data_IF_999118563075
#
_entry.id   IF_999118563075
#
_cell.length_a   1.000
_cell.length_b   1.000
_cell.length_c   1.000
_cell.angle_alpha   90.00
_cell.angle_beta   90.00
_cell.angle_gamma   90.00
#
_symmetry.space_group_name_H-M   'P 1'
#
loop_
_entity.id
_entity.type
_entity.pdbx_description
1 polymer ?
#
# COMPACT_ATOMS: atom_id res chain seq x y z
N UNK A 1 20.10 0.59 -38.32
CA UNK A 1 18.89 1.63 -37.82
C UNK A 1 17.96 1.14 -36.58
N UNK A 2 18.36 1.02 -35.21
CA UNK A 2 17.73 0.39 -34.25
C UNK A 2 16.98 1.57 -33.24
N UNK A 3 16.19 2.38 -33.59
CA UNK A 3 15.93 2.96 -32.44
C UNK A 3 15.57 2.34 -31.11
N UNK A 4 16.22 2.90 -30.38
CA UNK A 4 16.09 2.92 -28.97
C UNK A 4 15.30 3.98 -28.07
N UNK A 5 13.76 3.22 -27.79
CA UNK A 5 13.01 3.56 -27.34
C UNK A 5 13.09 4.29 -26.31
N UNK A 6 14.06 5.42 -25.89
CA UNK A 6 14.37 5.89 -24.93
C UNK A 6 12.96 6.37 -24.19
N UNK A 7 12.97 5.60 -22.80
CA UNK A 7 11.93 5.27 -21.59
C UNK A 7 12.01 6.57 -21.09
N UNK A 8 11.17 8.04 -21.47
CA UNK A 8 11.50 9.19 -21.09
C UNK A 8 10.38 8.78 -19.34
N UNK A 9 11.49 8.29 -18.81
CA UNK A 9 11.03 8.43 -16.89
C UNK A 9 10.95 9.76 -16.44
N UNK A 10 11.44 10.31 -16.93
CA UNK A 10 11.75 12.17 -16.84
C UNK A 10 10.88 13.52 -16.92
N UNK A 11 10.02 13.36 -17.45
CA UNK A 11 8.88 14.11 -18.17
C UNK A 11 7.87 14.29 -16.90
N UNK A 12 7.93 15.98 -16.58
CA UNK A 12 6.86 16.20 -15.75
C UNK A 12 5.31 15.92 -16.53
N UNK A 13 4.78 15.21 -15.12
CA UNK A 13 3.32 14.37 -15.46
C UNK A 13 3.67 13.46 -15.23
N UNK A 14 5.00 12.24 -15.28
CA UNK A 14 5.10 11.21 -15.28
C UNK A 14 3.99 10.62 -14.22
N UNK A 15 3.17 9.44 -14.41
CA UNK A 15 2.04 9.09 -13.11
C UNK A 15 3.15 8.27 -12.02
N UNK A 16 4.14 7.67 -12.66
CA UNK A 16 5.17 6.71 -12.58
C UNK A 16 5.97 7.80 -11.01
N UNK A 17 6.61 8.31 -11.80
CA UNK A 17 7.40 9.75 -10.51
C UNK A 17 6.79 10.28 -9.74
N UNK A 18 5.14 10.21 -9.08
CA UNK A 18 4.70 10.73 -8.54
C UNK A 18 4.43 10.16 -7.27
N UNK A 19 3.71 8.82 -7.86
CA UNK A 19 3.88 7.29 -7.69
C UNK A 19 5.32 7.05 -6.16
N UNK A 20 6.48 6.90 -6.91
CA UNK A 20 7.45 7.15 -6.53
C UNK A 20 8.39 8.06 -5.59
N UNK A 21 7.40 9.19 -5.52
CA UNK A 21 7.64 10.15 -4.31
C UNK A 21 6.79 9.58 -2.76
N UNK A 22 5.38 9.38 -3.46
CA UNK A 22 4.42 8.95 -2.93
C UNK A 22 4.82 7.93 -1.50
N UNK A 23 5.69 6.60 -2.20
CA UNK A 23 6.42 5.48 -1.84
C UNK A 23 7.68 6.19 -0.72
N UNK A 24 8.47 6.96 -1.30
CA UNK A 24 9.26 6.72 -1.14
C UNK A 24 8.94 8.02 0.64
N UNK A 25 8.42 8.98 0.39
CA UNK A 25 7.81 9.74 1.74
C UNK A 25 7.16 8.12 2.39
N UNK A 26 6.09 7.84 2.23
CA UNK A 26 5.17 7.14 3.30
C UNK A 26 5.82 5.66 3.61
N UNK A 27 7.33 4.97 2.88
CA UNK A 27 7.88 4.18 3.22
C UNK A 27 9.30 4.36 2.52
N UNK A 28 10.00 4.76 3.65
CA UNK A 28 11.51 4.71 2.91
C UNK A 28 12.67 3.91 3.05
N UNK A 29 12.21 2.52 3.32
CA UNK A 29 12.89 1.72 2.47
C UNK A 29 12.19 0.30 1.85
N UNK A 30 10.91 1.24 1.43
CA UNK A 30 10.68 0.57 -0.06
C UNK A 30 11.10 -0.92 -1.16
N UNK A 31 12.71 -0.23 -1.48
CA UNK A 31 13.57 -1.15 -2.12
C UNK A 31 13.67 -2.17 -1.84
N UNK A 32 13.40 -2.39 -0.12
CA UNK A 32 13.23 -3.91 0.27
C UNK A 32 12.71 -4.57 0.67
N UNK A 33 11.50 -3.99 0.73
CA UNK A 33 9.72 -4.78 0.58
C UNK A 33 9.81 -5.73 0.22
N UNK A 34 9.84 -6.88 1.04
CA UNK A 34 9.54 -8.40 0.78
C UNK A 34 8.07 -8.49 0.18
N UNK A 35 7.47 -9.69 -0.42
CA UNK A 35 6.58 -10.52 -0.77
C UNK A 35 5.38 -9.97 0.41
N UNK A 36 4.49 -9.16 -0.04
CA UNK A 36 3.35 -8.51 0.84
C UNK A 36 2.33 -9.45 0.62
N UNK A 37 1.27 -9.33 -0.42
CA UNK A 37 -0.12 -10.18 -0.28
C UNK A 37 -0.19 -10.45 -2.05
N UNK A 38 0.69 -10.10 -2.75
CA UNK A 38 0.58 -10.45 -4.38
C UNK A 38 1.50 -11.33 -4.66
N UNK A 39 1.55 -12.47 -4.99
CA UNK A 39 2.29 -13.65 -5.88
C UNK A 39 2.15 -13.46 -7.28
N UNK A 40 3.28 -13.61 -8.02
CA UNK A 40 3.06 -14.02 -9.29
C UNK A 40 2.91 -15.48 -9.72
N UNK A 41 2.23 -16.03 -10.49
CA UNK A 41 1.80 -17.97 -10.61
C UNK A 41 2.65 -17.69 -11.81
N UNK A 42 4.00 -18.66 -12.20
CA UNK A 42 4.75 -19.18 -13.44
C UNK A 42 3.63 -19.27 -14.07
N UNK A 43 3.77 -19.24 -15.52
CA UNK A 43 3.20 -19.94 -16.24
C UNK A 43 1.46 -20.20 -16.34
N UNK A 44 1.26 -19.06 -16.18
CA UNK A 44 -0.57 -18.40 -16.58
C UNK A 44 -0.44 -17.41 -17.37
N UNK A 45 -0.97 -18.29 -18.16
CA UNK A 45 -1.23 -17.05 -19.75
C UNK A 45 -2.15 -15.74 -19.51
N UNK A 46 -2.52 -15.92 -18.06
CA UNK A 46 -3.38 -14.14 -17.67
C UNK A 46 -2.05 -13.44 -17.09
N UNK A 47 -2.53 -11.97 -17.12
CA UNK A 47 -1.31 -11.13 -16.27
C UNK A 47 -1.30 -11.18 -14.67
N UNK A 48 -0.12 -11.95 -14.53
CA UNK A 48 -0.82 -12.72 -12.76
C UNK A 48 -1.44 -11.97 -11.69
N UNK A 49 -1.30 -10.23 -12.08
CA UNK A 49 -1.79 -9.44 -10.90
C UNK A 49 -3.58 -9.56 -11.13
N UNK A 50 -4.25 -10.09 -11.77
CA UNK A 50 -5.37 -9.86 -12.51
C UNK A 50 -6.49 -10.49 -11.44
N UNK A 51 -6.36 -11.68 -10.37
CA UNK A 51 -6.64 -12.78 -10.01
C UNK A 51 -6.70 -11.73 -8.48
N UNK A 52 -5.41 -11.42 -8.40
CA UNK A 52 -5.12 -10.82 -6.97
C UNK A 52 -5.87 -9.29 -6.99
N UNK A 53 -5.54 -8.67 -7.95
CA UNK A 53 -6.77 -7.27 -8.09
C UNK A 53 -8.01 -7.60 -7.64
N UNK A 54 -8.60 -8.96 -8.44
CA UNK A 54 -10.20 -9.37 -8.16
C UNK A 54 -10.19 -9.47 -6.98
N UNK A 55 -9.80 -10.19 -6.32
CA UNK A 55 -9.99 -11.40 -5.53
C UNK A 55 -9.17 -11.01 -3.98
N UNK A 56 -8.57 -9.99 -3.94
CA UNK A 56 -7.71 -8.92 -2.74
C UNK A 56 -7.60 -7.61 -2.75
N UNK A 57 -7.19 -6.83 -3.81
CA UNK A 57 -6.85 -5.46 -3.70
C UNK A 57 -8.70 -4.89 -3.99
N UNK A 58 -9.35 -4.89 -4.78
CA UNK A 58 -10.03 -4.50 -5.44
C UNK A 58 -11.38 -4.66 -4.06
N UNK A 59 -11.73 -5.93 -3.27
CA UNK A 59 -12.32 -6.50 -2.73
C UNK A 59 -12.13 -6.30 -1.03
N UNK A 60 -11.14 -5.86 -0.76
CA UNK A 60 -10.67 -5.86 0.34
C UNK A 60 -8.97 -5.10 0.65
N UNK A 61 -8.15 -5.31 0.28
CA UNK A 61 -7.43 -3.89 0.56
C UNK A 61 -7.91 -2.65 -0.12
N UNK A 62 -7.98 -2.24 -1.46
CA UNK A 62 -8.72 -0.55 -1.57
C UNK A 62 -9.39 -0.16 -0.64
N UNK A 63 -10.46 -0.61 -0.53
CA UNK A 63 -11.70 -0.30 0.69
C UNK A 63 -10.83 0.21 2.17
N UNK A 64 -10.36 -0.40 2.68
CA UNK A 64 -9.60 -0.88 4.06
C UNK A 64 -8.66 0.19 4.08
N UNK A 65 -7.76 -0.12 3.09
CA UNK A 65 -6.46 1.28 2.70
C UNK A 65 -7.40 2.43 2.61
N UNK A 66 -8.49 3.08 2.41
CA UNK A 66 -9.09 4.50 1.97
C UNK A 66 -9.75 4.79 3.84
N UNK A 67 -10.31 3.70 4.13
CA UNK A 67 -11.02 3.83 5.60
C UNK A 67 -9.90 3.63 6.06
N UNK A 68 -8.66 3.09 6.57
CA UNK A 68 -8.08 3.68 7.56
C UNK A 68 -7.07 5.30 7.34
N UNK A 69 -6.80 5.38 5.86
CA UNK A 69 -6.91 6.78 5.41
C UNK A 69 -7.39 7.76 6.20
N UNK A 70 -8.70 7.80 5.89
CA UNK A 70 -9.48 8.59 6.11
C UNK A 70 -9.90 8.79 7.62
N UNK A 71 -10.03 7.58 8.28
CA UNK A 71 -10.38 7.59 9.79
C UNK A 71 -9.16 8.25 10.68
N UNK A 72 -7.61 7.81 10.07
CA UNK A 72 -6.36 8.99 10.55
C UNK A 72 -6.82 10.21 10.28
N UNK A 73 -6.80 10.65 8.90
CA UNK A 73 -6.82 12.01 9.06
C UNK A 73 -8.47 12.99 9.84
N UNK A 74 -9.30 11.99 10.15
CA UNK A 74 -10.39 12.36 11.27
C UNK A 74 -9.75 12.18 12.55
N UNK A 75 -8.12 11.67 12.91
CA UNK A 75 -8.42 11.41 14.09
C UNK A 75 -9.23 10.19 14.69
N UNK A 76 -9.71 9.19 14.07
CA UNK A 76 -10.86 8.44 14.29
C UNK A 76 -9.98 7.08 14.45
N UNK A 77 -9.07 6.71 15.68
CA UNK A 77 -7.99 5.65 15.65
C UNK A 77 -8.97 4.40 15.73
N UNK A 78 -10.30 4.09 16.27
CA UNK A 78 -10.96 2.88 16.19
C UNK A 78 -11.41 3.06 14.89
N UNK A 79 -11.73 3.69 14.30
CA UNK A 79 -12.13 3.51 12.53
C UNK A 79 -10.58 2.71 11.69
N UNK A 80 -9.28 3.26 12.44
CA UNK A 80 -7.87 2.91 11.74
C UNK A 80 -8.15 1.01 12.19
N UNK A 81 -7.96 0.82 13.40
CA UNK A 81 -7.80 -0.07 14.52
C UNK A 81 -8.93 -1.25 13.75
N UNK A 82 -9.99 -1.12 13.29
CA UNK A 82 -11.20 -1.40 12.46
C UNK A 82 -10.65 -2.18 11.02
N UNK A 83 -10.19 -1.18 10.23
CA UNK A 83 -9.75 -1.62 8.97
C UNK A 83 -8.59 -2.71 9.08
N UNK A 84 -7.64 -2.35 10.00
CA UNK A 84 -6.38 -3.31 10.64
C UNK A 84 -7.20 -4.71 10.71
N UNK A 85 -8.17 -4.53 11.47
CA UNK A 85 -8.78 -6.17 11.99
C UNK A 85 -9.38 -6.65 10.74
N UNK A 86 -10.35 -5.74 10.09
CA UNK A 86 -10.61 -6.20 8.82
C UNK A 86 -10.04 -7.46 7.81
N UNK A 87 -8.67 -6.31 7.49
CA UNK A 87 -7.90 -7.48 6.58
C UNK A 87 -7.04 -8.20 7.13
N UNK A 88 -7.11 -8.49 8.62
CA UNK A 88 -6.04 -9.86 9.02
C UNK A 88 -7.18 -11.08 9.26
N UNK A 89 -8.51 -10.58 9.52
CA UNK A 89 -9.87 -11.62 9.40
C UNK A 89 -10.07 -11.76 7.71
N UNK A 90 -10.05 -11.28 7.02
CA UNK A 90 -9.78 -11.78 5.21
C UNK A 90 -8.87 -12.15 4.71
N UNK A 91 -7.55 -11.93 5.00
CA UNK A 91 -6.61 -12.65 4.58
C UNK A 91 -6.44 -13.96 4.18
N UNK A 92 -5.54 -14.68 3.17
CA UNK A 92 -4.98 -15.84 3.72
C UNK A 92 -4.21 -15.66 4.77
N UNK A 93 -3.94 -16.84 5.60
CA UNK A 93 -3.12 -16.91 6.47
C UNK A 93 -1.38 -16.56 6.15
N UNK A 94 -1.23 -16.89 4.88
CA UNK A 94 0.38 -17.03 4.79
C UNK A 94 0.21 -15.17 3.99
N UNK A 95 -0.59 -15.01 3.61
CA UNK A 95 -0.78 -13.39 2.78
C UNK A 95 -1.03 -12.61 4.36
N UNK A 96 -1.94 -13.04 5.09
CA UNK A 96 -1.74 -11.88 6.38
C UNK A 96 -0.31 -11.73 7.23
N UNK A 97 -0.25 -13.38 7.28
CA UNK A 97 1.39 -12.60 7.82
C UNK A 97 2.90 -12.58 7.49
N UNK A 98 2.71 -12.22 6.51
CA UNK A 98 3.80 -11.37 5.13
C UNK A 98 3.31 -10.19 5.00
N UNK A 99 1.85 -9.68 5.16
CA UNK A 99 1.13 -7.99 5.51
C UNK A 99 1.63 -7.64 6.37
N UNK A 100 1.25 -8.37 7.78
CA UNK A 100 1.52 -8.01 9.00
C UNK A 100 3.19 -7.57 9.29
N UNK A 101 3.91 -8.56 9.09
CA UNK A 101 5.27 -8.86 9.22
C UNK A 101 5.93 -7.31 8.19
N UNK A 102 5.46 -7.28 7.40
CA UNK A 102 6.06 -5.91 6.64
C UNK A 102 5.45 -4.59 7.15
N UNK A 103 4.43 -4.25 7.75
CA UNK A 103 3.48 -3.26 8.06
C UNK A 103 4.29 -2.84 9.39
N UNK A 104 4.49 -3.95 9.99
CA UNK A 104 5.23 -3.53 11.76
C UNK A 104 6.57 -3.27 11.22
N UNK A 105 7.04 -3.84 10.57
CA UNK A 105 8.65 -3.59 10.16
C UNK A 105 8.48 -2.27 9.72
N UNK A 106 7.77 -1.55 8.85
CA UNK A 106 7.50 -0.52 8.34
C UNK A 106 7.10 0.63 9.94
N UNK A 107 6.75 0.47 10.70
CA UNK A 107 6.07 1.31 11.99
C UNK A 107 7.10 1.26 13.01
N UNK A 108 7.96 0.01 13.56
CA UNK A 108 9.07 0.55 13.99
C UNK A 108 10.09 0.82 13.37
N UNK A 109 10.53 1.11 12.24
CA UNK A 109 11.56 1.37 11.71
C UNK A 109 11.65 2.57 11.43
N UNK A 110 10.33 3.08 11.25
CA UNK A 110 10.30 5.23 10.49
C UNK A 110 8.87 5.36 11.29
N UNK A 111 9.06 6.66 12.08
CA UNK A 111 7.94 7.33 12.50
C UNK A 111 7.28 8.21 11.82
N UNK A 112 6.62 8.86 11.83
CA UNK A 112 6.50 10.31 11.40
C UNK A 112 6.37 11.15 12.21
N UNK A 113 6.50 12.46 11.36
CA UNK A 113 6.79 13.80 12.33
C UNK A 113 6.48 13.83 13.65
N UNK A 114 7.23 13.88 14.67
CA UNK A 114 7.30 13.79 15.93
C UNK A 114 6.12 14.62 16.70
N UNK A 115 5.37 14.84 15.93
CA UNK A 115 3.77 15.40 16.97
C UNK A 115 2.49 15.06 17.28
N UNK A 116 2.29 13.58 15.92
CA UNK A 116 1.53 12.71 16.35
C UNK A 116 0.87 11.79 17.03
N UNK A 117 0.22 12.37 18.24
CA UNK A 117 -0.39 11.38 19.29
C UNK A 117 -0.57 10.05 19.09
N UNK A 118 -1.73 10.21 17.31
CA UNK A 118 -2.75 9.29 17.16
C UNK A 118 -0.91 8.03 16.40
N UNK A 119 -0.25 8.45 16.04
CA UNK A 119 1.34 6.93 15.66
C UNK A 119 1.05 6.92 17.44
N UNK A 120 2.01 7.15 18.18
CA UNK A 120 2.39 6.78 19.35
C UNK A 120 1.49 5.39 19.62
N UNK A 121 -0.22 6.18 19.72
CA UNK A 121 -1.27 5.17 20.33
C UNK A 121 -1.72 3.80 19.68
N UNK A 122 -1.52 3.83 18.48
CA UNK A 122 -1.18 3.25 17.13
C UNK A 122 -0.34 2.23 17.81
N UNK A 123 1.06 2.87 17.81
CA UNK A 123 2.61 1.90 18.08
C UNK A 123 2.53 1.21 19.40
N UNK A 124 1.81 1.51 20.45
CA UNK A 124 1.75 1.42 21.49
C UNK A 124 0.29 -0.10 21.50
N UNK A 125 -0.82 0.12 20.52
CA UNK A 125 -1.57 -0.39 20.70
C UNK A 125 -0.90 -2.39 19.41
N UNK A 126 -0.11 -1.91 18.45
CA UNK A 126 0.43 -2.81 18.15
C UNK A 126 1.55 -3.70 19.21
N UNK A 127 2.68 -2.94 19.43
CA UNK A 127 3.32 -3.55 20.76
C UNK A 127 2.38 -4.60 21.81
N UNK A 128 1.01 -4.39 22.32
CA UNK A 128 0.27 -4.89 23.16
C UNK A 128 -0.59 -5.66 22.31
N UNK A 129 -0.37 -5.62 21.11
CA UNK A 129 -1.00 -6.74 20.49
C UNK A 129 -2.73 -6.37 19.70
N UNK A 130 -3.26 -5.54 20.08
CA UNK A 130 -4.03 -4.65 20.08
C UNK A 130 -4.85 -4.29 18.24
N UNK A 131 -3.71 -4.16 17.33
CA UNK A 131 -3.99 -4.35 16.20
C UNK A 131 -2.61 -5.05 15.46
N UNK A 132 -2.61 -5.41 14.18
CA UNK A 132 -2.04 -6.22 13.56
C UNK A 132 -0.82 -5.74 13.14
N UNK A 133 -1.40 -4.19 12.86
CA UNK A 133 -0.99 -3.22 12.02
C UNK A 133 0.12 -3.53 10.46
N UNK A 134 -1.14 -4.35 9.46
CA UNK A 134 -0.94 -4.60 8.17
C UNK A 134 -0.27 -3.43 7.09
N UNK A 135 0.58 -3.68 6.52
CA UNK A 135 1.57 -2.79 5.43
C UNK A 135 0.24 -2.14 4.71
N UNK A 136 -0.79 -2.35 4.17
CA UNK A 136 -1.51 -1.26 4.02
C UNK A 136 -2.08 -0.38 4.81
N UNK A 137 -2.63 -0.57 6.02
CA UNK A 137 -2.80 0.46 7.08
C UNK A 137 -1.93 1.23 7.54
N UNK A 138 -0.49 0.70 7.45
CA UNK A 138 0.52 1.41 8.36
C UNK A 138 0.94 2.31 7.39
N UNK A 139 1.39 1.91 5.50
CA UNK A 139 0.79 2.42 4.93
C UNK A 139 0.11 3.77 4.29
N UNK A 140 -1.44 3.57 4.75
CA UNK A 140 -2.45 4.93 4.89
C UNK A 140 -2.35 5.56 5.80
N UNK A 141 -1.85 5.13 6.78
CA UNK A 141 -1.31 6.15 8.44
C UNK A 141 -0.15 6.96 7.89
N UNK A 142 0.66 6.79 7.22
CA UNK A 142 1.53 7.54 6.90
C UNK A 142 1.32 8.80 6.38
N UNK A 143 0.77 7.88 4.92
CA UNK A 143 0.60 8.71 3.83
C UNK A 143 -0.42 9.73 4.52
N UNK A 144 -1.56 9.62 5.42
CA UNK A 144 -2.73 10.95 5.98
C UNK A 144 -1.68 11.77 6.72
N UNK A 145 -0.53 11.20 7.44
CA UNK A 145 0.05 12.18 8.60
C UNK A 145 1.15 12.89 7.01
N UNK A 146 1.35 12.34 6.16
CA UNK A 146 2.29 13.17 5.19
C UNK A 146 1.52 13.88 4.79
N UNK A 147 0.18 14.18 4.39
CA UNK A 147 -1.09 14.62 3.67
C UNK A 147 -0.38 14.28 1.99
N UNK A 148 -0.47 13.15 1.64
CA UNK A 148 -0.49 12.08 0.71
C UNK A 148 -1.86 11.46 0.11
N UNK A 149 -2.04 12.62 -1.03
CA UNK A 149 -3.51 11.78 -1.50
C UNK A 149 -3.83 10.56 -1.49
N UNK A 150 -5.17 10.21 -0.88
CA UNK A 150 -5.06 8.84 -0.82
C UNK A 150 -4.91 7.51 -2.01
N UNK A 151 -5.14 8.06 -2.94
CA UNK A 151 -5.57 7.53 -4.47
C UNK A 151 -3.95 7.31 -4.78
N UNK A 152 -2.91 8.28 -4.91
CA UNK A 152 -1.76 8.52 -5.04
C UNK A 152 -0.89 7.34 -3.74
N UNK A 153 -1.45 7.24 -2.77
CA UNK A 153 -0.74 6.64 -1.58
C UNK A 153 -1.52 4.98 -1.93
N UNK A 154 -2.22 4.79 -2.33
CA UNK A 154 -2.77 3.66 -2.78
C UNK A 154 -2.40 2.95 -3.87
N UNK A 155 -2.01 3.64 -4.81
CA UNK A 155 -0.94 3.76 -6.48
C UNK A 155 0.31 2.97 -5.64
N UNK A 156 0.99 3.66 -4.59
CA UNK A 156 2.23 3.63 -4.08
C UNK A 156 2.28 2.03 -3.18
N UNK A 157 0.73 1.79 -2.75
CA UNK A 157 0.67 0.76 -2.06
C UNK A 157 0.85 -0.33 -3.61
N UNK A 158 0.59 -1.02 -4.12
CA UNK A 158 0.39 -1.74 -5.44
C UNK A 158 2.10 -1.58 -6.17
N UNK A 159 2.64 -0.28 -6.06
CA UNK A 159 3.91 -0.56 -6.26
C UNK A 159 5.01 -1.22 -5.42
N UNK A 160 4.71 -1.67 -3.90
CA UNK A 160 5.07 -1.97 -2.88
C UNK A 160 4.35 -3.81 -3.05
N UNK A 161 3.73 -3.97 -3.06
CA UNK A 161 3.10 -5.23 -3.91
C UNK A 161 3.72 -5.72 -4.99
N UNK A 162 3.99 -5.12 -5.77
CA UNK A 162 5.18 -5.45 -7.50
C UNK A 162 6.17 -5.93 -6.90
N UNK A 163 6.50 -4.73 -6.10
CA UNK A 163 8.46 -4.80 -6.05
C UNK A 163 8.55 -5.67 -4.83
N UNK A 164 7.68 -6.02 -3.70
CA UNK A 164 7.76 -7.23 -2.73
C UNK A 164 8.09 -8.74 -3.54
N UNK A 165 7.31 -8.96 -4.80
CA UNK A 165 7.00 -10.04 -5.71
C UNK A 165 8.58 -10.17 -6.75
N UNK A 166 8.50 -9.01 -7.24
CA UNK A 166 9.12 -8.85 -8.90
C UNK A 166 10.79 -8.27 -8.47
N UNK A 167 11.23 -7.51 -7.41
CA UNK A 167 12.34 -6.83 -7.28
C UNK A 167 11.93 -5.45 -7.81
N UNK A 168 13.04 -4.74 -7.34
CA UNK A 168 12.87 -3.17 -7.87
C UNK A 168 14.17 -3.31 -9.14
N UNK A 169 14.46 -3.98 -8.90
CA UNK A 169 15.13 -4.02 -10.38
C UNK A 169 14.63 -4.02 -11.75
N UNK A 170 13.18 -4.76 -11.35
CA UNK A 170 11.96 -4.79 -12.69
C UNK A 170 10.92 -3.45 -12.57
N UNK A 171 11.05 -2.42 -12.87
CA UNK A 171 10.69 -1.81 -12.66
C UNK A 171 9.42 -1.05 -14.10
N UNK A 172 9.64 -1.93 -14.99
CA UNK A 172 8.91 -2.18 -15.77
C UNK A 172 7.25 -2.94 -15.62
N UNK A 173 7.50 -3.88 -15.09
CA UNK A 173 6.59 -4.82 -14.46
C UNK A 173 5.73 -4.23 -13.57
N UNK A 174 6.50 -3.12 -12.21
CA UNK A 174 6.14 -2.74 -11.66
C UNK A 174 5.20 -1.52 -12.03
N UNK A 175 5.24 -1.00 -12.49
CA UNK A 175 4.72 -0.16 -13.57
C UNK A 175 3.10 -0.23 -14.10
N UNK A 176 3.40 -1.24 -15.19
CA UNK A 176 2.42 -2.52 -15.42
C UNK A 176 1.23 -2.55 -14.40
N UNK A 177 1.55 -2.90 -13.28
CA UNK A 177 0.46 -3.80 -12.10
C UNK A 177 0.23 -2.42 -11.65
N UNK A 178 0.89 -1.40 -11.30
CA UNK A 178 0.10 0.01 -10.82
C UNK A 178 -0.73 0.68 -11.71
N UNK A 179 -0.73 0.64 -13.50
CA UNK A 179 -1.50 0.93 -14.33
C UNK A 179 -2.73 0.26 -14.42
N UNK A 180 -2.53 -1.16 -14.32
CA UNK A 180 -3.85 -2.28 -14.05
C UNK A 180 -4.38 -2.25 -12.98
N UNK A 181 -3.89 -1.52 -11.71
CA UNK A 181 -4.51 -1.49 -10.82
C UNK A 181 -4.89 -0.31 -10.25
N UNK A 182 -5.72 0.45 -10.82
CA UNK A 182 -5.78 1.78 -10.40
C UNK A 182 -6.70 2.05 -9.30
N UNK A 183 -6.49 3.41 -8.29
CA UNK A 183 -7.04 3.34 -7.45
C UNK A 183 -8.60 3.51 -7.16
N UNK A 184 -9.80 2.85 -6.32
CA UNK A 184 -11.03 3.21 -6.79
C UNK A 184 -11.76 4.92 -6.93
N UNK A 185 -12.77 5.10 -7.59
CA UNK A 185 -12.56 6.69 -7.84
C UNK A 185 -13.25 6.98 -6.17
N UNK A 186 -13.19 7.85 -5.61
CA UNK A 186 -13.23 8.73 -4.33
C UNK A 186 -14.79 8.90 -3.98
N UNK A 187 -15.49 8.96 -4.77
CA UNK A 187 -17.04 9.26 -4.75
C UNK A 187 -18.01 7.71 -4.36
N UNK A 188 -16.99 6.64 -4.60
CA UNK A 188 -17.58 5.53 -4.53
C UNK A 188 -18.35 5.09 -3.19
N UNK A 189 -16.78 4.87 -2.51
CA UNK A 189 -16.66 4.68 -1.34
C UNK A 189 -16.51 5.98 0.27
N UNK A 190 -17.27 7.16 -0.12
CA UNK A 190 -17.58 8.12 0.72
C UNK A 190 -19.42 7.63 1.09
N UNK A 191 -19.77 7.39 0.18
CA UNK A 191 -21.29 7.05 0.41
C UNK A 191 -21.75 5.99 1.24
N UNK A 192 -20.62 5.32 1.57
CA UNK A 192 -21.01 3.83 2.67
C UNK A 192 -20.62 3.87 3.77
N UNK A 193 -19.88 5.12 4.21
CA UNK A 193 -20.12 5.09 5.87
C UNK A 193 -21.31 5.96 6.96
#
# INVERSE_FOLDING_TARGET
MMHEADNDLTTIGNPYLDVLKAVRLCHPGWESVSRVTFVATPGIATKPWEIWKKDIFDSLLAPQFLRAWASYASGNIAGWMEADRIIGEALPAKAETLSRRNGQALMKAYTVPAAEKNWTRLYTAMIEGRTHAHLATVMALRAAAFHVSPRLALSGYVLLESVGEFGSGEPQRCFEMVQACPPPDASANLRAA
#
